data_IF_925705759948
#
_entry.id   IF_925705759948
#
_cell.length_a   1.000
_cell.length_b   1.000
_cell.length_c   1.000
_cell.angle_alpha   90.00
_cell.angle_beta   90.00
_cell.angle_gamma   90.00
#
_symmetry.space_group_name_H-M   'P 1'
#
loop_
_entity.id
_entity.type
_entity.pdbx_description
1 polymer ?
#
# COMPACT_ATOMS: atom_id res chain seq x y z
N UNK A 1 7.91 14.06 -35.33
CA UNK A 1 7.60 13.70 -34.82
C UNK A 1 7.56 14.26 -35.40
N UNK A 2 7.33 14.15 -34.77
CA UNK A 2 7.46 13.89 -34.83
C UNK A 2 7.13 13.75 -33.97
N UNK A 3 7.29 13.86 -34.01
CA UNK A 3 6.66 14.20 -33.15
C UNK A 3 6.72 14.02 -33.03
N UNK A 4 6.48 13.82 -32.64
CA UNK A 4 6.50 13.82 -31.75
C UNK A 4 6.07 13.67 -31.92
N UNK A 5 6.21 13.98 -31.03
CA UNK A 5 5.74 13.45 -30.69
C UNK A 5 5.72 13.52 -30.49
N UNK A 6 5.89 13.93 -30.41
CA UNK A 6 5.39 13.32 -30.26
C UNK A 6 5.64 13.11 -29.55
N UNK A 7 5.64 12.60 -29.21
CA UNK A 7 5.59 12.78 -29.21
C UNK A 7 5.97 11.77 -29.34
N UNK A 8 5.39 11.57 -29.49
CA UNK A 8 5.57 11.12 -28.95
C UNK A 8 5.65 9.70 -29.19
N UNK A 9 6.30 9.90 -29.71
CA UNK A 9 6.43 9.09 -29.41
C UNK A 9 6.70 8.07 -29.88
N UNK A 10 7.06 8.10 -29.81
CA UNK A 10 7.91 7.44 -29.47
C UNK A 10 7.98 5.92 -29.58
N UNK A 11 8.14 5.54 -29.59
CA UNK A 11 8.13 4.85 -29.55
C UNK A 11 8.60 3.71 -30.02
N UNK A 12 8.66 3.67 -29.89
CA UNK A 12 8.82 2.46 -29.53
C UNK A 12 9.23 1.69 -29.64
N UNK A 13 9.32 1.02 -30.09
CA UNK A 13 9.70 0.68 -29.76
C UNK A 13 10.17 0.06 -29.13
N UNK A 14 10.27 -0.31 -29.45
CA UNK A 14 11.00 -0.13 -27.94
C UNK A 14 10.71 -0.54 -27.66
N UNK A 15 10.31 -0.07 -27.75
CA UNK A 15 10.02 -0.13 -26.85
C UNK A 15 9.93 -0.56 -25.71
N UNK A 16 10.35 -1.26 -25.93
CA UNK A 16 10.47 -1.43 -24.67
C UNK A 16 11.17 -0.54 -23.90
N UNK A 17 11.04 -0.09 -23.95
CA UNK A 17 12.03 0.58 -22.73
C UNK A 17 11.10 1.35 -22.30
N UNK A 18 11.14 1.29 -22.12
CA UNK A 18 10.41 1.47 -21.62
C UNK A 18 9.97 1.85 -20.64
N UNK A 19 10.27 1.53 -20.64
CA UNK A 19 10.05 2.10 -19.76
C UNK A 19 9.70 2.27 -18.38
N UNK A 20 10.07 2.68 -17.39
CA UNK A 20 9.25 2.80 -15.93
C UNK A 20 8.58 3.86 -16.30
N UNK A 21 7.12 3.67 -15.38
CA UNK A 21 6.38 4.67 -15.38
C UNK A 21 6.75 4.97 -13.61
N UNK A 22 6.57 5.98 -12.98
CA UNK A 22 6.08 6.23 -11.61
C UNK A 22 4.95 6.77 -11.67
N UNK A 23 3.47 5.90 -11.75
CA UNK A 23 2.30 6.10 -11.56
C UNK A 23 2.29 6.60 -10.44
N UNK A 24 1.59 7.84 -10.01
CA UNK A 24 1.06 8.80 -9.19
C UNK A 24 -0.57 8.65 -8.97
N UNK A 25 -0.92 8.91 -7.90
CA UNK A 25 -2.18 9.58 -7.39
C UNK A 25 -2.43 10.17 -6.16
N UNK A 26 -3.68 10.82 -5.90
CA UNK A 26 -3.43 11.64 -4.72
C UNK A 26 -3.26 11.02 -3.43
N UNK A 27 -3.18 9.81 -3.89
CA UNK A 27 -3.08 8.83 -2.15
C UNK A 27 -1.54 8.02 -2.05
N UNK A 28 -0.92 8.23 -3.30
CA UNK A 28 0.54 7.58 -3.45
C UNK A 28 1.30 8.40 -2.53
N UNK A 29 2.78 7.78 -2.10
CA UNK A 29 3.40 8.62 -1.34
C UNK A 29 3.95 8.14 -0.25
N UNK A 30 4.77 8.64 0.51
CA UNK A 30 5.32 8.50 1.70
C UNK A 30 5.06 8.60 2.52
N UNK A 31 4.19 7.83 3.80
CA UNK A 31 3.76 7.53 4.81
C UNK A 31 4.10 7.04 6.10
N UNK A 32 3.88 7.77 7.50
CA UNK A 32 4.25 7.16 8.42
C UNK A 32 3.31 6.24 8.97
N UNK A 33 3.87 4.88 9.58
CA UNK A 33 3.07 3.92 9.66
C UNK A 33 3.59 3.25 10.92
N UNK A 34 2.07 3.80 11.57
CA UNK A 34 1.90 3.14 13.18
C UNK A 34 1.16 2.61 13.66
N UNK A 35 1.51 1.35 13.80
CA UNK A 35 0.48 -0.08 13.71
C UNK A 35 1.18 -0.55 15.10
N UNK A 36 -0.33 -2.10 15.66
CA UNK A 36 0.02 -2.90 16.95
C UNK A 36 -0.13 -4.08 15.79
N UNK A 37 0.78 -4.70 16.12
CA UNK A 37 0.95 -6.32 15.26
C UNK A 37 0.08 -7.48 16.26
N UNK A 38 -1.04 -7.41 16.50
CA UNK A 38 -1.07 -8.58 17.96
C UNK A 38 -1.04 -10.10 16.91
N UNK A 39 -0.37 -11.10 17.54
CA UNK A 39 -0.16 -12.62 17.02
C UNK A 39 -2.08 -12.93 17.44
N UNK A 40 -2.86 -13.64 17.08
CA UNK A 40 -3.76 -14.16 17.54
C UNK A 40 -3.82 -15.79 17.93
N UNK A 41 -4.45 -16.24 18.57
CA UNK A 41 -4.90 -17.86 18.89
C UNK A 41 -6.15 -18.18 18.35
N UNK A 42 -6.42 -19.84 18.41
CA UNK A 42 -7.22 -20.17 17.54
C UNK A 42 -8.74 -19.73 17.86
N UNK A 43 -8.96 -18.99 19.15
CA UNK A 43 -10.19 -18.25 19.57
C UNK A 43 -10.12 -16.53 19.38
N UNK A 44 -9.18 -16.30 18.41
CA UNK A 44 -8.76 -14.59 17.80
C UNK A 44 -8.78 -13.72 19.35
N UNK A 45 -7.91 -14.58 20.22
CA UNK A 45 -7.36 -14.12 22.17
C UNK A 45 -6.10 -13.22 21.33
N UNK A 46 -5.63 -12.18 21.96
CA UNK A 46 -4.24 -12.08 21.64
C UNK A 46 -3.32 -12.55 22.50
N UNK A 47 -2.40 -13.05 21.86
CA UNK A 47 -1.25 -13.72 22.61
C UNK A 47 0.22 -12.85 22.73
N UNK A 48 0.50 -12.12 21.83
CA UNK A 48 1.51 -11.44 21.59
C UNK A 48 1.37 -10.00 20.94
N UNK A 49 1.85 -9.10 21.17
CA UNK A 49 1.76 -7.65 20.35
C UNK A 49 3.56 -7.19 20.25
N UNK A 50 3.45 -6.67 18.83
CA UNK A 50 4.53 -5.26 18.70
C UNK A 50 4.25 -4.15 18.06
N UNK A 51 4.94 -3.81 18.39
CA UNK A 51 4.60 -2.41 17.84
C UNK A 51 5.61 -1.83 17.08
N UNK A 52 4.87 -1.20 16.00
CA UNK A 52 5.78 -0.81 14.28
C UNK A 52 5.38 0.81 14.80
N UNK A 53 6.28 1.49 13.76
CA UNK A 53 6.61 2.41 13.34
C UNK A 53 7.52 3.14 12.42
N UNK A 54 7.26 2.85 11.52
CA UNK A 54 8.49 3.06 10.20
C UNK A 54 7.48 4.08 8.68
N UNK A 55 8.67 4.08 8.04
CA UNK A 55 7.83 4.75 6.55
C UNK A 55 7.67 3.58 5.91
N UNK A 56 6.41 3.65 4.98
CA UNK A 56 6.13 3.15 4.42
C UNK A 56 5.42 3.68 3.16
N UNK A 57 5.71 3.07 2.09
CA UNK A 57 5.58 4.04 0.45
C UNK A 57 4.68 3.07 0.48
N UNK A 58 3.38 3.91 -0.19
CA UNK A 58 2.03 3.47 -0.68
C UNK A 58 2.22 4.34 -2.26
N UNK A 59 2.47 2.67 -3.25
CA UNK A 59 2.90 2.88 -4.58
C UNK A 59 1.24 3.13 -5.27
N UNK A 60 0.60 3.73 -6.06
CA UNK A 60 -0.22 3.69 -6.40
C UNK A 60 -0.25 2.45 -7.92
N UNK A 61 -1.74 1.77 -7.94
CA UNK A 61 -1.78 0.48 -8.91
C UNK A 61 -2.86 0.90 -9.98
N UNK A 62 -4.04 1.77 -9.57
CA UNK A 62 -4.72 2.75 -10.70
C UNK A 62 -5.11 4.19 -9.76
N UNK A 63 -5.77 5.04 -10.23
CA UNK A 63 -6.19 6.12 -10.49
C UNK A 63 -6.88 6.11 -8.85
N UNK A 64 -7.25 5.16 -7.92
CA UNK A 64 -7.70 5.82 -6.82
C UNK A 64 -7.37 4.13 -5.98
N UNK A 65 -6.33 4.01 -6.42
CA UNK A 65 -5.57 2.61 -5.36
C UNK A 65 -4.17 2.64 -5.27
N UNK A 66 -4.09 2.16 -3.79
CA UNK A 66 -2.32 1.72 -3.60
C UNK A 66 -2.30 0.53 -3.46
N UNK A 67 -0.96 0.28 -3.26
CA UNK A 67 -0.66 -0.86 -2.51
C UNK A 67 0.74 -0.79 -1.78
N UNK A 68 0.82 -1.50 -0.90
CA UNK A 68 2.00 -1.46 0.40
C UNK A 68 2.29 -2.81 0.77
N UNK A 69 3.65 -2.89 1.05
CA UNK A 69 4.37 -4.30 1.27
C UNK A 69 3.65 -4.38 3.20
N UNK A 70 2.70 -5.31 3.21
CA UNK A 70 2.35 -6.15 4.64
C UNK A 70 4.19 -5.96 5.77
N UNK A 71 4.88 -6.33 5.06
CA UNK A 71 6.39 -6.38 5.75
C UNK A 71 7.48 -5.92 4.81
N UNK A 72 8.59 -5.26 5.11
CA UNK A 72 9.32 -4.67 4.14
C UNK A 72 9.62 -5.27 3.29
N UNK A 73 9.78 -5.23 1.82
CA UNK A 73 10.65 -5.92 0.96
C UNK A 73 11.40 -5.23 0.11
N UNK A 74 12.19 -5.84 -0.85
CA UNK A 74 12.61 -5.16 -2.07
C UNK A 74 11.79 -5.51 -2.94
N UNK A 75 11.32 -4.62 -3.94
CA UNK A 75 10.29 -4.06 -4.82
C UNK A 75 10.93 -5.32 -5.91
N UNK A 76 10.21 -6.37 -5.86
CA UNK A 76 10.29 -7.43 -7.31
C UNK A 76 8.53 -8.22 -7.65
N UNK A 77 8.35 -8.72 -8.54
CA UNK A 77 7.33 -8.97 -8.89
C UNK A 77 6.48 -10.00 -7.91
N UNK A 78 7.71 -10.63 -7.65
CA UNK A 78 7.11 -11.85 -6.35
C UNK A 78 7.03 -11.76 -5.43
N UNK A 79 7.60 -10.66 -4.58
CA UNK A 79 7.41 -10.08 -3.64
C UNK A 79 6.29 -9.01 -3.77
N UNK A 80 5.68 -8.51 -4.27
CA UNK A 80 4.34 -7.76 -4.61
C UNK A 80 3.14 -8.72 -4.70
N UNK A 81 3.14 -9.72 -5.19
CA UNK A 81 2.12 -10.47 -5.31
C UNK A 81 2.00 -11.38 -3.99
N UNK A 82 3.14 -11.47 -3.23
CA UNK A 82 3.14 -12.57 -2.00
C UNK A 82 2.73 -11.44 -0.86
N UNK A 83 2.95 -10.02 -0.86
CA UNK A 83 3.68 -9.38 0.35
C UNK A 83 2.31 -8.65 0.24
N UNK A 84 1.86 -8.30 -1.11
CA UNK A 84 1.17 -6.83 -1.00
C UNK A 84 -0.06 -6.51 -0.51
N UNK A 85 -0.75 -5.37 -0.16
CA UNK A 85 -2.06 -4.79 0.63
C UNK A 85 -2.11 -4.07 -0.55
N UNK A 86 -3.52 -3.96 -0.85
CA UNK A 86 -4.27 -2.91 -1.66
C UNK A 86 -5.14 -2.32 -0.71
N UNK A 87 -4.93 -0.98 -0.96
CA UNK A 87 -6.13 -0.03 -0.23
C UNK A 87 -6.71 1.12 -1.84
N UNK A 88 -8.15 0.82 -2.15
CA UNK A 88 -8.85 1.53 -3.42
C UNK A 88 -9.88 2.60 -2.14
N UNK A 89 -10.07 3.51 -3.16
CA UNK A 89 -10.79 4.50 -2.08
C UNK A 89 -12.37 4.76 -2.99
N UNK A 90 -13.50 4.84 -3.15
CA UNK A 90 -14.01 4.96 -3.79
C UNK A 90 -14.73 6.39 -3.99
N UNK A 91 -15.61 6.91 -4.69
CA UNK A 91 -15.94 8.21 -4.52
C UNK A 91 -16.43 8.82 -3.11
N UNK A 92 -16.99 7.95 -2.39
CA UNK A 92 -17.29 8.51 -1.45
C UNK A 92 -16.60 8.32 -0.13
N UNK A 93 -15.18 7.96 -0.53
CA UNK A 93 -14.46 8.23 0.43
C UNK A 93 -13.72 6.67 1.28
N UNK A 94 -14.80 5.91 0.95
CA UNK A 94 -14.59 4.40 1.42
C UNK A 94 -13.67 3.53 1.51
N UNK A 95 -13.10 2.82 1.81
CA UNK A 95 -11.88 2.16 1.61
C UNK A 95 -11.91 0.86 1.56
N UNK A 96 -11.85 -0.03 0.32
CA UNK A 96 -11.78 -1.56 0.34
C UNK A 96 -9.86 -1.71 0.39
N UNK A 97 -9.89 -2.83 1.50
CA UNK A 97 -8.80 -3.75 1.74
C UNK A 97 -8.79 -4.91 0.80
N UNK A 98 -7.82 -5.19 0.16
CA UNK A 98 -7.89 -6.76 -0.56
C UNK A 98 -5.98 -7.20 -0.72
N UNK A 99 -5.73 -8.27 -0.92
CA UNK A 99 -4.78 -8.81 -1.09
C UNK A 99 -4.14 -8.39 -2.73
N UNK A 100 -3.25 -8.37 -2.87
CA UNK A 100 -2.94 -7.97 -4.67
C UNK A 100 -2.97 -9.42 -4.73
N UNK A 101 -2.13 -10.42 -4.71
CA UNK A 101 -2.99 -11.79 -5.45
C UNK A 101 -2.50 -13.02 -4.71
N UNK A 102 -1.36 -13.08 -3.75
CA UNK A 102 -1.11 -14.59 -2.76
C UNK A 102 -0.96 -14.31 -1.48
N UNK A 103 -1.05 -12.56 -0.92
CA UNK A 103 -0.93 -12.77 0.57
C UNK A 103 -2.43 -13.03 0.91
N UNK A 104 -2.09 -13.65 2.34
CA UNK A 104 -3.01 -14.67 2.86
C UNK A 104 -4.19 -13.27 3.74
N UNK A 105 -4.61 -12.43 2.88
CA UNK A 105 -5.31 -11.97 3.74
C UNK A 105 -7.00 -12.52 4.14
N UNK A 106 -6.97 -12.65 5.49
CA UNK A 106 -8.65 -13.02 6.01
C UNK A 106 -9.68 -11.99 5.40
N UNK A 107 -9.66 -11.11 6.49
CA UNK A 107 -10.64 -9.80 6.46
C UNK A 107 -9.88 -8.42 6.16
N UNK A 108 -10.51 -7.46 6.28
CA UNK A 108 -10.21 -6.31 6.90
C UNK A 108 -10.76 -4.84 6.49
N UNK A 109 -10.72 -3.94 7.88
CA UNK A 109 -11.34 -2.64 7.04
C UNK A 109 -10.74 -1.35 7.00
N UNK A 110 -10.67 -0.31 6.56
CA UNK A 110 -9.89 0.62 6.16
C UNK A 110 -10.93 1.72 6.26
N UNK A 111 -9.93 3.12 6.66
CA UNK A 111 -10.38 3.91 6.42
C UNK A 111 -10.01 5.15 6.10
N UNK A 112 -10.22 6.64 5.29
CA UNK A 112 -9.52 7.68 4.66
C UNK A 112 -9.86 9.17 5.45
N UNK A 113 -9.69 9.57 6.04
CA UNK A 113 -9.79 11.36 6.31
C UNK A 113 -8.79 11.66 5.37
N UNK A 114 -9.64 12.46 4.45
CA UNK A 114 -9.34 13.39 3.09
C UNK A 114 -8.42 14.87 3.92
N UNK A 115 -9.17 14.95 5.30
CA UNK A 115 -8.24 16.41 5.25
C UNK A 115 -7.31 16.04 6.03
N UNK A 116 -6.77 15.64 6.65
CA UNK A 116 -5.55 14.92 7.55
C UNK A 116 -4.87 14.10 6.74
N UNK A 117 -5.40 13.10 5.28
CA UNK A 117 -4.42 12.32 4.76
C UNK A 117 -3.89 10.93 5.89
N UNK A 118 -5.09 10.56 6.01
CA UNK A 118 -4.51 9.24 7.10
C UNK A 118 -5.72 8.47 7.17
N UNK A 119 -5.05 7.04 6.66
CA UNK A 119 -5.64 5.61 6.47
C UNK A 119 -5.80 5.15 7.42
N UNK A 120 -6.90 4.54 8.44
CA UNK A 120 -6.72 3.91 9.26
C UNK A 120 -7.10 2.27 8.95
N UNK A 121 -6.01 1.59 9.47
CA UNK A 121 -6.16 -0.31 8.79
C UNK A 121 -6.83 -0.95 10.14
N UNK A 122 -7.30 -2.01 9.76
CA UNK A 122 -7.64 -3.25 10.72
C UNK A 122 -8.27 -3.92 9.55
N UNK A 123 -6.85 -4.72 9.10
CA UNK A 123 -7.10 -6.10 9.07
C UNK A 123 -6.53 -7.00 9.53
N UNK A 124 -6.32 -8.55 9.09
CA UNK A 124 -6.62 -9.73 10.03
C UNK A 124 -5.72 -10.80 8.67
N UNK A 125 -4.73 -11.34 8.63
CA UNK A 125 -3.58 -12.68 7.60
C UNK A 125 -3.16 -13.46 8.64
N UNK A 126 -2.64 -14.55 7.33
CA UNK A 126 -1.63 -15.40 7.98
C UNK A 126 -1.09 -15.32 7.75
N UNK A 127 0.52 -15.43 8.50
CA UNK A 127 1.80 -16.01 7.80
C UNK A 127 2.73 -17.07 8.70
N UNK A 128 3.35 -17.97 8.45
CA UNK A 128 4.01 -19.02 8.67
C UNK A 128 3.22 -19.58 9.59
N UNK A 129 1.97 -19.63 9.09
CA UNK A 129 0.94 -20.76 10.09
C UNK A 129 0.16 -19.97 10.95
N UNK A 130 0.80 -18.97 10.90
CA UNK A 130 0.08 -18.21 12.42
C UNK A 130 -0.99 -17.00 12.13
N UNK A 131 -1.75 -16.62 12.66
CA UNK A 131 -3.19 -15.62 12.40
C UNK A 131 -2.33 -14.47 13.24
N UNK A 132 -2.24 -13.35 12.23
CA UNK A 132 -2.01 -11.64 12.99
C UNK A 132 -3.12 -10.86 12.32
N UNK A 133 -3.13 -9.96 13.39
CA UNK A 133 -3.96 -8.23 13.49
C UNK A 133 -3.44 -7.33 13.37
N UNK A 134 -3.09 -6.23 12.25
CA UNK A 134 -2.51 -5.33 12.01
C UNK A 134 -3.34 -4.23 11.94
N UNK A 135 -3.27 -3.42 13.19
CA UNK A 135 -4.13 -2.65 13.44
C UNK A 135 -3.34 -0.95 13.49
N UNK A 136 -3.80 0.07 13.03
CA UNK A 136 -2.90 1.10 12.80
C UNK A 136 -3.39 2.39 11.92
N UNK A 137 -2.17 3.31 11.82
CA UNK A 137 -2.57 4.51 10.56
C UNK A 137 -1.94 4.18 9.83
N UNK A 138 -2.08 5.18 8.74
CA UNK A 138 -0.87 5.82 7.67
C UNK A 138 -1.21 6.78 7.94
N UNK A 139 0.01 8.22 8.17
CA UNK A 139 0.11 9.70 8.05
C UNK A 139 0.87 9.78 6.63
N UNK A 140 -0.23 10.58 5.99
CA UNK A 140 0.92 11.35 4.77
C UNK A 140 2.19 11.88 5.32
N UNK A 141 3.38 11.62 4.75
CA UNK A 141 4.70 12.53 4.88
C UNK A 141 4.82 13.49 3.84
N UNK A 142 4.88 14.90 4.79
CA UNK A 142 4.70 16.09 3.49
C UNK A 142 6.08 16.28 3.71
N UNK A 143 6.74 16.20 2.47
CA UNK A 143 8.13 16.13 2.37
C UNK A 143 8.40 17.32 2.43
N UNK A 144 7.72 18.34 2.04
CA UNK A 144 7.80 19.79 1.62
C UNK A 144 7.93 21.03 3.20
N UNK A 145 6.88 20.00 4.37
CA UNK A 145 7.05 20.72 5.28
C UNK A 145 8.15 19.74 6.41
N UNK A 146 8.67 19.45 6.13
CA UNK A 146 9.63 18.38 6.50
C UNK A 146 11.06 18.97 6.41
N UNK A 147 11.66 19.50 5.13
CA UNK A 147 12.48 20.21 4.84
C UNK A 147 12.27 21.73 5.35
N UNK A 148 11.66 21.85 6.16
CA UNK A 148 12.30 22.87 6.82
C UNK A 148 12.59 22.80 8.12
#
# INVERSE_FOLDING_TARGET
>A
IASSSAGYEINQKDSALIVSFNLVNKYSGNYIFKALRHELDSNDEIVASTSITIVRTLKATEENAVRFYNEQQAETTANIKKHAVVLKVDAGNNVTISAWEDFDLIDGTCTYNQNSKVFNVDYKYTADGKTYQMVGTFTYQDEDAGSN
#
